data_IF_781870888649
#
_entry.id   IF_781870888649
#
_cell.length_a   1.000
_cell.length_b   1.000
_cell.length_c   1.000
_cell.angle_alpha   90.00
_cell.angle_beta   90.00
_cell.angle_gamma   90.00
#
_symmetry.space_group_name_H-M   'P 1'
#
loop_
_entity.id
_entity.type
_entity.pdbx_description
1 polymer ?
#
# COMPACT_ATOMS: atom_id res chain seq x y z
N UNK A 1 20.28 -19.02 -22.31
CA UNK A 1 21.59 -18.87 -21.42
C UNK A 1 21.64 -17.43 -20.86
N UNK A 2 21.25 -17.86 -19.47
CA UNK A 2 21.02 -16.68 -18.47
C UNK A 2 22.74 -15.79 -18.09
N UNK A 3 22.54 -14.62 -18.58
CA UNK A 3 24.13 -13.91 -18.34
C UNK A 3 24.48 -14.21 -16.68
N UNK A 4 25.60 -14.45 -16.60
CA UNK A 4 25.97 -14.63 -15.17
C UNK A 4 26.27 -13.51 -14.57
N UNK A 5 25.69 -13.24 -13.54
CA UNK A 5 25.82 -11.67 -12.37
C UNK A 5 27.12 -11.49 -12.40
N UNK A 6 27.07 -10.49 -12.44
CA UNK A 6 29.04 -9.86 -12.12
C UNK A 6 29.45 -10.22 -10.88
N UNK A 7 30.40 -10.54 -10.46
CA UNK A 7 31.25 -10.43 -9.58
C UNK A 7 31.40 -9.60 -8.67
N UNK A 8 31.12 -8.22 -8.83
CA UNK A 8 30.96 -7.33 -8.03
C UNK A 8 30.05 -6.14 -8.46
N UNK A 9 29.56 -5.36 -7.85
CA UNK A 9 28.65 -4.56 -8.57
C UNK A 9 28.94 -2.97 -6.86
N UNK A 10 28.95 -1.99 -7.58
CA UNK A 10 29.13 -0.83 -7.08
C UNK A 10 27.81 -0.36 -5.98
N UNK A 11 26.38 -0.55 -6.75
CA UNK A 11 25.06 -0.52 -6.29
C UNK A 11 24.56 -1.51 -6.23
N UNK A 12 23.81 -2.00 -5.53
CA UNK A 12 22.46 -3.16 -5.57
C UNK A 12 21.25 -2.25 -5.12
N UNK A 13 20.24 -2.31 -6.06
CA UNK A 13 18.56 -1.42 -6.19
C UNK A 13 17.89 -2.84 -5.79
N UNK A 14 17.14 -3.00 -4.84
CA UNK A 14 16.23 -4.29 -4.02
C UNK A 14 14.86 -3.73 -4.62
N UNK A 15 14.41 -3.54 -5.55
CA UNK A 15 12.87 -3.34 -6.01
C UNK A 15 11.71 -3.78 -5.30
N UNK A 16 10.93 -3.87 -5.40
CA UNK A 16 9.42 -4.01 -4.27
C UNK A 16 8.45 -4.57 -5.35
N UNK A 17 8.81 -5.04 -6.63
CA UNK A 17 8.25 -5.89 -7.18
C UNK A 17 8.58 -7.81 -6.96
N UNK A 18 7.28 -8.09 -7.40
CA UNK A 18 7.86 -9.29 -6.96
C UNK A 18 8.95 -10.30 -7.57
N UNK A 19 9.44 -9.54 -8.76
CA UNK A 19 10.61 -10.58 -8.95
C UNK A 19 12.25 -9.48 -7.97
N UNK A 20 11.96 -8.38 -7.04
CA UNK A 20 13.01 -8.34 -6.75
C UNK A 20 12.88 -8.93 -5.15
N UNK A 21 11.69 -9.19 -4.61
CA UNK A 21 11.25 -9.76 -3.07
C UNK A 21 11.99 -11.57 -3.46
N UNK A 22 11.55 -11.49 -4.57
CA UNK A 22 12.22 -13.21 -5.30
C UNK A 22 13.50 -13.07 -5.23
N UNK A 23 14.17 -12.18 -5.57
CA UNK A 23 15.79 -11.98 -5.66
C UNK A 23 16.37 -12.00 -4.18
N UNK A 24 15.50 -11.08 -3.40
CA UNK A 24 16.14 -11.43 -2.42
C UNK A 24 16.22 -12.27 -1.39
N UNK A 25 14.86 -13.02 -1.21
CA UNK A 25 14.20 -14.48 -1.02
C UNK A 25 15.55 -15.58 -1.37
N UNK A 26 15.28 -15.29 -2.57
CA UNK A 26 16.49 -16.36 -3.22
C UNK A 26 17.74 -16.38 -3.04
N UNK A 27 18.40 -15.19 -2.56
CA UNK A 27 19.83 -14.81 -1.89
C UNK A 27 19.84 -15.48 -0.45
N UNK A 28 18.72 -14.77 0.21
CA UNK A 28 18.86 -15.64 1.61
C UNK A 28 19.10 -16.79 2.03
N UNK A 29 18.12 -17.66 0.78
CA UNK A 29 18.30 -18.86 1.11
C UNK A 29 19.56 -19.63 0.61
N UNK A 30 20.17 -19.06 -0.06
CA UNK A 30 21.53 -19.37 -0.37
C UNK A 30 22.10 -19.01 0.44
N UNK A 31 22.17 -18.74 1.56
CA UNK A 31 23.01 -18.08 2.51
C UNK A 31 24.25 -16.57 2.22
N UNK A 32 23.22 -15.73 1.17
CA UNK A 32 24.25 -14.88 0.92
C UNK A 32 22.89 -13.55 1.58
N UNK A 33 23.77 -13.10 2.79
CA UNK A 33 22.47 -11.66 2.85
C UNK A 33 23.72 -10.69 2.23
N UNK A 34 22.97 -9.72 1.74
CA UNK A 34 23.44 -8.44 1.24
C UNK A 34 23.63 -7.33 1.88
N UNK A 35 23.09 -7.42 2.66
CA UNK A 35 23.63 -6.30 3.68
C UNK A 35 22.65 -6.04 5.12
N UNK A 36 22.50 -7.35 6.00
CA UNK A 36 21.86 -7.65 7.13
C UNK A 36 20.98 -6.43 7.61
N UNK A 37 20.19 -6.05 6.79
CA UNK A 37 18.68 -5.68 7.41
C UNK A 37 17.24 -6.15 8.08
N UNK A 38 17.67 -5.46 8.89
CA UNK A 38 15.97 -6.52 9.47
C UNK A 38 14.96 -5.47 9.32
N UNK A 39 13.55 -6.45 9.54
CA UNK A 39 12.49 -5.35 9.45
C UNK A 39 11.88 -5.28 10.92
N UNK A 40 11.72 -4.12 11.29
CA UNK A 40 11.25 -3.62 12.70
C UNK A 40 9.51 -3.44 12.29
N UNK A 41 9.39 -3.49 13.84
CA UNK A 41 8.08 -2.70 14.31
C UNK A 41 7.77 -1.29 13.83
N UNK A 42 6.81 -0.96 13.44
CA UNK A 42 6.86 0.80 12.46
C UNK A 42 7.02 1.72 14.20
N UNK A 43 6.38 1.15 14.84
CA UNK A 43 5.88 1.87 15.91
C UNK A 43 6.88 2.26 17.05
N UNK A 44 7.73 1.19 17.41
CA UNK A 44 8.90 0.96 18.37
C UNK A 44 9.87 0.71 17.97
N UNK A 45 10.27 0.16 16.50
CA UNK A 45 11.51 0.22 15.95
C UNK A 45 12.31 -1.31 16.07
N UNK A 46 11.68 -2.19 17.31
CA UNK A 46 11.59 -3.70 17.64
C UNK A 46 11.95 -4.29 16.67
N UNK A 47 12.71 -5.49 16.40
CA UNK A 47 12.63 -6.16 15.38
C UNK A 47 11.60 -7.35 15.45
N UNK A 48 10.87 -7.22 14.23
CA UNK A 48 9.91 -8.36 14.17
C UNK A 48 10.47 -9.59 14.06
N UNK A 49 10.19 -10.84 14.91
CA UNK A 49 10.38 -11.72 15.29
C UNK A 49 9.81 -12.82 13.86
N UNK A 50 9.94 -13.62 13.72
CA UNK A 50 10.03 -14.47 12.48
C UNK A 50 8.35 -15.29 12.27
N UNK A 51 7.77 -14.62 13.30
CA UNK A 51 5.93 -15.43 13.36
C UNK A 51 5.86 -14.36 14.44
N UNK A 52 5.57 -12.71 14.50
CA UNK A 52 4.42 -11.72 14.62
C UNK A 52 3.52 -11.59 13.85
N UNK A 53 2.46 -12.41 13.59
CA UNK A 53 1.30 -12.26 13.08
C UNK A 53 0.78 -11.34 14.39
N UNK A 54 0.39 -10.18 13.67
CA UNK A 54 -0.49 -9.82 14.15
C UNK A 54 -1.93 -10.25 14.41
N UNK A 55 -2.30 -10.49 15.41
CA UNK A 55 -3.55 -11.31 15.50
C UNK A 55 -4.85 -11.08 14.64
N UNK A 56 -4.95 -9.65 14.17
CA UNK A 56 -5.61 -9.19 13.22
C UNK A 56 -5.09 -8.49 12.13
N UNK A 57 -4.53 -9.91 10.93
CA UNK A 57 -4.78 -9.46 9.76
C UNK A 57 -5.75 -9.57 8.95
N UNK A 58 -5.86 -8.43 8.69
CA UNK A 58 -6.82 -7.49 8.06
C UNK A 58 -6.83 -8.47 6.62
N UNK A 59 -7.87 -8.96 5.98
CA UNK A 59 -8.43 -9.33 4.98
C UNK A 59 -8.94 -8.75 3.30
N UNK A 60 -7.95 -7.78 2.68
CA UNK A 60 -8.69 -7.02 1.60
C UNK A 60 -9.08 -7.88 0.22
N UNK A 61 -10.26 -7.82 -0.39
CA UNK A 61 -10.61 -8.77 -1.11
C UNK A 61 -10.65 -7.61 -2.27
N UNK A 62 -9.97 -8.15 -3.83
CA UNK A 62 -9.85 -6.95 -4.61
C UNK A 62 -10.69 -7.96 -5.78
N UNK A 63 -11.15 -7.41 -6.66
CA UNK A 63 -12.31 -8.05 -7.76
C UNK A 63 -12.72 -7.08 -8.38
N UNK A 64 -12.44 -7.63 -10.24
CA UNK A 64 -12.73 -6.98 -11.12
C UNK A 64 -14.16 -7.72 -11.27
N UNK A 65 -15.44 -6.85 -11.54
CA UNK A 65 -16.65 -7.69 -11.70
C UNK A 65 -17.41 -6.81 -12.96
N UNK A 66 -18.06 -7.73 -14.05
CA UNK A 66 -19.37 -7.37 -14.82
C UNK A 66 -20.14 -7.59 -13.68
N UNK A 67 -21.23 -6.55 -13.46
CA UNK A 67 -22.61 -6.68 -12.95
C UNK A 67 -23.79 -6.61 -14.25
N UNK A 68 -24.63 -7.05 -13.58
CA UNK A 68 -26.38 -7.62 -14.61
C UNK A 68 -26.50 -6.03 -14.89
N UNK A 69 -27.10 -5.81 -15.62
CA UNK A 69 -27.99 -4.81 -16.23
C UNK A 69 -29.58 -4.80 -16.10
N UNK A 70 -30.41 -4.09 -16.22
CA UNK A 70 -30.28 -2.35 -15.55
C UNK A 70 -29.21 -2.31 -14.12
N UNK A 71 -28.43 -1.83 -13.83
CA UNK A 71 -27.50 -1.51 -12.86
C UNK A 71 -28.72 -0.29 -12.15
N UNK A 72 -28.79 -0.24 -10.68
CA UNK A 72 -29.58 0.22 -9.47
C UNK A 72 -29.22 1.72 -10.20
N UNK A 73 -30.39 2.80 -9.74
CA UNK A 73 -30.23 4.02 -10.59
C UNK A 73 -29.07 4.71 -9.56
N UNK A 74 -28.62 4.18 -8.25
CA UNK A 74 -27.70 5.09 -7.65
C UNK A 74 -26.22 4.86 -7.81
N UNK A 75 -26.11 3.65 -8.59
CA UNK A 75 -24.56 3.10 -8.64
C UNK A 75 -23.90 3.80 -10.24
N UNK A 76 -22.97 4.79 -10.25
CA UNK A 76 -22.75 5.64 -10.64
C UNK A 76 -21.86 4.82 -11.22
N UNK A 77 -21.96 5.12 -13.00
CA UNK A 77 -20.79 4.75 -14.27
C UNK A 77 -19.13 5.59 -13.67
N UNK A 78 -19.35 6.97 -13.40
CA UNK A 78 -18.12 7.31 -13.74
C UNK A 78 -17.58 7.86 -12.54
N UNK A 79 -17.98 7.70 -11.52
CA UNK A 79 -17.39 7.83 -10.08
C UNK A 79 -17.60 6.57 -9.21
N UNK A 80 -16.17 6.50 -8.12
CA UNK A 80 -15.92 5.66 -7.04
C UNK A 80 -16.83 5.95 -6.38
N UNK A 81 -17.61 4.66 -5.57
CA UNK A 81 -18.20 4.64 -4.12
C UNK A 81 -17.27 4.01 -3.53
N UNK A 82 -17.37 4.87 -2.27
CA UNK A 82 -17.20 4.50 -0.89
C UNK A 82 -17.53 4.40 -0.07
N UNK A 83 -17.84 2.97 0.59
CA UNK A 83 -19.08 2.71 1.93
C UNK A 83 -18.28 2.25 3.03
N UNK A 84 -19.36 3.29 4.03
CA UNK A 84 -18.31 2.30 5.57
C UNK A 84 -19.35 1.68 6.43
N UNK A 85 -19.12 0.05 5.76
CA UNK A 85 -20.53 -0.74 6.47
C UNK A 85 -19.80 -1.28 7.90
N UNK A 86 -20.15 -1.80 8.47
CA UNK A 86 -19.91 -2.75 10.36
C UNK A 86 -18.83 -3.38 9.83
N UNK A 87 -18.22 -4.13 9.04
CA UNK A 87 -17.30 -4.97 9.17
C UNK A 87 -16.08 -4.39 7.79
N UNK A 88 -16.21 -3.24 7.42
CA UNK A 88 -15.02 -2.64 6.90
C UNK A 88 -15.75 -1.46 5.67
N UNK A 89 -14.19 -0.82 4.60
CA UNK A 89 -14.81 -0.32 3.40
C UNK A 89 -15.01 -1.16 2.53
N UNK A 90 -16.22 -0.76 1.74
CA UNK A 90 -16.54 -1.38 0.25
C UNK A 90 -15.96 -0.41 -0.29
N UNK A 91 -15.08 -0.56 -1.90
CA UNK A 91 -15.02 0.22 -2.63
C UNK A 91 -15.43 -0.16 -4.15
N UNK A 92 -16.14 0.09 -4.76
CA UNK A 92 -16.22 0.41 -6.00
C UNK A 92 -15.76 1.19 -6.81
N UNK A 93 -15.18 0.66 -7.84
CA UNK A 93 -14.41 1.82 -9.09
C UNK A 93 -15.04 1.24 -9.99
N UNK A 94 -15.82 1.99 -10.72
CA UNK A 94 -16.22 1.37 -12.34
C UNK A 94 -14.21 1.18 -13.39
N UNK A 95 -15.00 0.01 -14.12
CA UNK A 95 -13.44 -0.18 -15.15
C UNK A 95 -14.61 -0.21 -16.29
N UNK A 96 -13.80 0.54 -17.45
CA UNK A 96 -14.23 0.94 -18.57
C UNK A 96 -13.49 -0.76 -19.63
N UNK A 97 -13.18 -2.10 -18.91
CA UNK A 97 -12.69 -2.87 -19.61
C UNK A 97 -12.71 -4.33 -18.94
N UNK A 98 -13.08 -5.33 -19.62
CA UNK A 98 -13.48 -6.59 -18.40
C UNK A 98 -12.68 -7.94 -19.08
N UNK A 99 -11.86 -8.21 -18.18
CA UNK A 99 -11.39 -9.47 -18.12
C UNK A 99 -10.88 -10.17 -16.99
N UNK A 100 -12.04 -11.57 -16.78
CA UNK A 100 -11.97 -12.51 -16.15
C UNK A 100 -11.22 -12.80 -14.62
N UNK A 101 -10.94 -13.85 -14.06
CA UNK A 101 -12.47 -14.85 -13.28
C UNK A 101 -12.48 -15.13 -11.55
N UNK A 102 -14.02 -15.34 -11.05
CA UNK A 102 -14.47 -15.77 -9.66
C UNK A 102 -14.90 -15.57 -8.93
N UNK A 103 -15.85 -16.01 -8.92
CA UNK A 103 -17.68 -15.97 -8.30
C UNK A 103 -18.07 -15.81 -6.70
N UNK A 104 -17.58 -16.88 -5.88
CA UNK A 104 -18.20 -17.35 -5.34
C UNK A 104 -17.94 -16.61 -3.38
N UNK A 105 -16.63 -16.31 -3.21
CA UNK A 105 -16.46 -15.36 -2.36
C UNK A 105 -16.85 -13.85 -2.70
N UNK A 106 -16.82 -13.17 -3.30
CA UNK A 106 -17.04 -11.91 -4.11
C UNK A 106 -18.63 -11.51 -3.90
N UNK A 107 -19.30 -12.27 -4.25
CA UNK A 107 -20.86 -12.46 -4.20
C UNK A 107 -20.98 -12.60 -2.76
N UNK A 108 -20.60 -13.14 -1.84
CA UNK A 108 -21.15 -12.87 -0.33
C UNK A 108 -20.36 -11.70 0.10
N UNK A 109 -19.49 -10.87 -0.32
CA UNK A 109 -18.99 -9.50 0.12
C UNK A 109 -20.09 -8.68 -0.48
N UNK A 110 -20.23 -8.28 -1.86
CA UNK A 110 -21.26 -7.50 -2.26
C UNK A 110 -22.12 -7.65 -1.22
N UNK A 111 -22.93 -9.44 -1.46
CA UNK A 111 -24.56 -9.21 -1.04
C UNK A 111 -24.53 -8.92 0.57
N UNK A 112 -23.54 -8.75 1.66
CA UNK A 112 -23.40 -8.76 2.46
C UNK A 112 -23.29 -7.04 2.79
N UNK A 113 -22.06 -6.46 1.69
CA UNK A 113 -21.77 -4.71 2.53
C UNK A 113 -21.85 -4.33 1.09
N UNK A 114 -22.19 -4.56 -0.01
CA UNK A 114 -22.42 -3.98 -1.45
C UNK A 114 -23.29 -2.73 -0.88
N UNK A 115 -23.49 -1.45 -2.44
CA UNK A 115 -24.27 -0.57 -2.34
C UNK A 115 -25.69 -1.22 -2.13
N UNK A 116 -27.06 -1.02 -1.34
CA UNK A 116 -28.30 -1.61 -1.39
C UNK A 116 -28.13 -2.54 0.14
N UNK A 117 -26.75 -3.26 0.36
CA UNK A 117 -27.14 -4.49 1.12
C UNK A 117 -27.60 -3.69 3.04
N UNK A 118 -27.62 -2.85 3.17
CA UNK A 118 -28.12 -1.99 4.61
C UNK A 118 -29.42 -1.21 4.50
N UNK A 119 -30.00 -0.98 3.70
CA UNK A 119 -30.89 0.17 3.22
C UNK A 119 -32.36 -0.85 3.31
N UNK A 120 -33.52 -0.14 3.72
CA UNK A 120 -34.65 -0.46 4.38
C UNK A 120 -35.55 -0.12 3.37
N UNK A 121 -35.03 0.41 2.30
CA UNK A 121 -36.31 1.05 1.35
C UNK A 121 -36.15 -0.01 0.10
N UNK A 122 -36.03 -1.06 0.11
CA UNK A 122 -36.05 -2.69 -0.94
C UNK A 122 -35.84 -2.11 -2.21
N UNK A 123 -34.65 -1.16 -2.52
CA UNK A 123 -34.22 -1.06 -3.89
C UNK A 123 -33.38 -2.24 -4.30
N UNK A 124 -33.19 -3.10 -5.31
CA UNK A 124 -32.43 -3.98 -5.68
C UNK A 124 -31.17 -3.53 -5.47
N UNK A 125 -30.18 -4.33 -4.74
CA UNK A 125 -28.89 -4.84 -4.70
C UNK A 125 -28.27 -4.79 -6.32
N UNK A 126 -27.11 -4.54 -6.73
CA UNK A 126 -26.43 -5.26 -7.79
C UNK A 126 -26.06 -6.24 -7.75
N UNK A 127 -26.60 -6.73 -8.95
CA UNK A 127 -26.24 -8.69 -9.18
C UNK A 127 -24.84 -8.80 -9.83
N UNK A 128 -23.93 -9.58 -9.51
CA UNK A 128 -23.07 -9.98 -10.15
C UNK A 128 -23.41 -10.88 -11.15
N UNK A 129 -23.22 -10.41 -12.46
CA UNK A 129 -23.24 -11.37 -13.89
C UNK A 129 -21.95 -12.47 -14.16
N UNK A 130 -20.84 -11.64 -14.43
CA UNK A 130 -19.83 -12.21 -14.27
C UNK A 130 -18.46 -11.98 -13.50
N UNK A 131 -17.54 -12.62 -13.01
CA UNK A 131 -16.75 -12.46 -11.93
C UNK A 131 -15.01 -12.01 -13.58
N UNK A 132 -14.48 -11.38 -13.32
CA UNK A 132 -13.56 -10.79 -13.55
C UNK A 132 -12.30 -11.25 -12.94
N UNK A 133 -11.15 -10.61 -12.81
CA UNK A 133 -9.86 -11.28 -11.43
C UNK A 133 -10.64 -11.45 -10.52
N UNK A 134 -10.00 -12.00 -9.52
CA UNK A 134 -9.64 -11.82 -7.71
C UNK A 134 -8.24 -12.50 -7.54
N UNK A 135 -8.12 -11.37 -5.80
CA UNK A 135 -7.05 -11.79 -5.68
C UNK A 135 -7.65 -11.13 -3.76
N UNK A 136 -6.66 -12.04 -3.05
CA UNK A 136 -6.83 -12.58 -1.88
C UNK A 136 -5.54 -11.66 -1.09
N UNK A 137 -5.66 -10.29 -0.31
CA UNK A 137 -4.37 -9.81 0.69
C UNK A 137 -4.36 -10.04 2.02
N UNK A 138 -3.40 -10.45 2.37
CA UNK A 138 -3.18 -10.40 4.44
C UNK A 138 -2.80 -9.24 4.77
N UNK A 139 -2.97 -8.22 5.22
CA UNK A 139 -2.18 -6.98 5.60
C UNK A 139 -1.51 -7.52 6.57
N UNK A 140 -0.01 -7.18 7.12
CA UNK A 140 1.01 -7.24 7.74
C UNK A 140 1.87 -6.05 7.49
N UNK A 141 1.74 -4.93 8.71
CA UNK A 141 2.90 -4.15 8.42
C UNK A 141 3.94 -4.41 8.57
N UNK A 142 5.09 -3.49 7.59
CA UNK A 142 6.40 -4.17 8.11
C UNK A 142 7.44 -2.94 7.43
N UNK A 143 8.76 -2.35 8.33
CA UNK A 143 9.43 -1.66 7.59
C UNK A 143 10.75 -2.12 8.14
N UNK A 144 11.72 -1.88 7.15
CA UNK A 144 13.04 -2.21 6.84
C UNK A 144 14.12 -1.30 7.89
N UNK A 145 14.89 -1.34 8.39
CA UNK A 145 15.34 -0.78 9.89
C UNK A 145 16.42 -0.01 9.38
N UNK A 146 16.57 0.00 7.66
CA UNK A 146 17.17 0.57 7.07
C UNK A 146 17.43 0.49 5.49
N UNK A 147 16.98 1.93 4.61
CA UNK A 147 16.56 2.19 3.48
C UNK A 147 18.03 2.32 2.82
N UNK A 148 19.48 2.45 3.33
CA UNK A 148 20.35 2.65 3.03
C UNK A 148 20.99 1.51 3.74
N UNK A 149 22.36 1.15 3.12
CA UNK A 149 23.10 -0.08 3.93
C UNK A 149 24.55 -0.07 2.94
N UNK A 150 25.64 -0.08 3.55
CA UNK A 150 26.55 -0.68 2.98
C UNK A 150 27.02 -2.00 3.08
N UNK A 151 27.45 -2.85 2.31
CA UNK A 151 27.62 -4.28 2.45
C UNK A 151 28.46 -4.93 1.33
N UNK A 152 29.22 -5.89 1.82
CA UNK A 152 30.37 -6.30 0.98
C UNK A 152 30.74 -5.43 -0.42
N UNK A 153 31.03 -4.12 0.23
CA UNK A 153 31.49 -2.96 -0.96
C UNK A 153 30.83 -2.19 -2.02
N UNK A 154 29.34 -2.94 -1.74
CA UNK A 154 28.75 -2.49 -2.63
C UNK A 154 27.95 -1.48 -1.80
N UNK A 155 27.00 -0.34 -2.38
CA UNK A 155 25.78 0.34 -1.84
C UNK A 155 24.73 -0.08 -1.71
N UNK A 156 23.75 -0.52 -0.87
CA UNK A 156 22.16 -1.19 -1.13
C UNK A 156 21.68 0.12 -0.75
N UNK A 157 20.15 -0.09 -1.98
CA UNK A 157 19.04 0.93 -1.33
C UNK A 157 17.92 -0.14 -1.71
N UNK A 158 16.96 0.15 -0.71
CA UNK A 158 15.63 -0.82 -0.56
C UNK A 158 14.65 0.47 -1.35
N UNK A 159 14.11 0.26 -2.46
CA UNK A 159 12.93 0.97 -3.05
C UNK A 159 12.19 0.68 -3.07
N UNK A 160 10.73 1.38 -3.06
CA UNK A 160 9.52 1.14 -2.58
C UNK A 160 8.86 0.09 -1.66
N UNK A 161 7.92 -1.00 -2.04
CA UNK A 161 7.88 -1.76 -0.57
C UNK A 161 8.26 -2.47 -0.13
N UNK A 162 9.74 -3.07 -0.47
CA UNK A 162 10.37 -3.80 -0.18
C UNK A 162 10.71 -2.95 1.34
N UNK A 163 11.33 -1.84 1.24
CA UNK A 163 11.59 -0.97 2.81
C UNK A 163 10.46 -1.31 3.60
N UNK A 164 9.14 -1.15 3.14
CA UNK A 164 7.81 -1.31 3.71
C UNK A 164 6.59 -2.10 3.64
N UNK A 165 5.81 -2.74 4.10
CA UNK A 165 4.70 -3.34 4.24
C UNK A 165 3.61 -2.49 4.97
N UNK A 166 2.20 -2.21 4.56
CA UNK A 166 1.40 -1.37 4.89
C UNK A 166 -0.01 -1.92 4.59
N UNK A 167 -1.07 -1.65 5.03
CA UNK A 167 -2.50 -1.54 4.52
C UNK A 167 -2.71 -0.87 3.26
N UNK A 168 -3.75 -1.66 2.46
CA UNK A 168 -4.02 -0.63 1.23
C UNK A 168 -4.67 0.75 1.60
N UNK A 169 -5.51 0.40 2.68
CA UNK A 169 -6.10 1.70 3.18
C UNK A 169 -5.36 2.93 2.68
N UNK A 170 -6.03 3.63 1.79
CA UNK A 170 -5.84 4.88 0.77
C UNK A 170 -5.14 4.87 -0.24
N UNK A 171 -5.57 3.72 -0.61
CA UNK A 171 -4.56 3.74 -2.38
C UNK A 171 -3.17 3.70 -2.47
N UNK A 172 -1.91 4.09 -1.29
CA UNK A 172 -0.67 4.73 -0.93
C UNK A 172 0.72 3.95 -1.92
N UNK A 173 0.15 2.47 -2.14
CA UNK A 173 0.85 1.67 -2.12
C UNK A 173 2.57 1.97 -3.22
N UNK A 174 1.38 2.11 -4.37
CA UNK A 174 2.15 2.32 -5.87
C UNK A 174 2.80 3.53 -5.98
N UNK A 175 2.15 4.38 -5.75
CA UNK A 175 2.44 5.69 -5.86
C UNK A 175 3.66 5.72 -4.74
N UNK A 176 3.77 5.43 -3.63
CA UNK A 176 4.88 6.00 -3.02
C UNK A 176 6.38 5.02 -3.89
N UNK A 177 6.10 4.00 -3.94
CA UNK A 177 6.66 3.08 -4.96
C UNK A 177 7.29 3.39 -6.06
N UNK A 178 6.67 4.27 -6.99
CA UNK A 178 6.81 5.35 -8.02
C UNK A 178 7.72 6.37 -7.59
N UNK A 179 7.27 7.12 -6.74
CA UNK A 179 7.95 8.49 -5.88
C UNK A 179 9.31 8.21 -5.35
N UNK A 180 9.39 6.61 -4.64
CA UNK A 180 11.10 6.14 -4.20
C UNK A 180 11.53 5.44 -5.31
N UNK A 181 11.15 5.35 -6.82
CA UNK A 181 11.76 4.82 -7.61
C UNK A 181 12.96 6.50 -8.56
N UNK A 182 11.48 7.37 -8.38
CA UNK A 182 12.18 8.42 -8.66
C UNK A 182 13.42 9.07 -7.96
N UNK A 183 13.20 9.29 -6.36
CA UNK A 183 14.30 10.08 -5.63
C UNK A 183 15.79 8.46 -5.52
N UNK A 184 15.17 7.45 -5.68
CA UNK A 184 16.56 6.52 -5.47
C UNK A 184 16.94 6.98 -7.14
N UNK A 185 16.73 7.20 -7.81
CA UNK A 185 17.09 7.48 -9.78
C UNK A 185 17.98 8.92 -9.05
N UNK A 186 17.70 9.85 -8.60
CA UNK A 186 18.51 11.32 -8.11
C UNK A 186 19.71 10.60 -7.28
N UNK A 187 19.17 10.31 -6.17
CA UNK A 187 20.51 9.86 -5.14
C UNK A 187 21.82 8.85 -6.00
N UNK A 188 21.04 8.10 -6.60
CA UNK A 188 22.35 7.54 -7.56
C UNK A 188 22.75 8.39 -8.49
N UNK A 189 22.16 9.33 -9.25
CA UNK A 189 22.88 10.19 -10.02
C UNK A 189 24.08 11.24 -9.89
N UNK A 190 23.20 11.95 -8.07
CA UNK A 190 24.29 12.54 -7.27
C UNK A 190 25.29 12.21 -6.95
N UNK A 191 25.19 10.90 -6.38
CA UNK A 191 26.53 9.98 -5.67
C UNK A 191 27.29 9.48 -6.86
N UNK A 192 27.17 9.30 -7.96
CA UNK A 192 28.01 9.24 -9.32
C UNK A 192 28.60 10.53 -9.59
N UNK A 193 28.21 11.58 -9.35
CA UNK A 193 28.49 13.00 -9.85
C UNK A 193 29.26 13.17 -8.73
N UNK A 194 29.12 13.09 -7.63
CA UNK A 194 29.70 13.61 -6.97
C UNK A 194 31.48 12.77 -6.73
N UNK A 195 31.52 11.66 -7.29
CA UNK A 195 32.95 10.93 -7.00
C UNK A 195 32.67 10.20 -5.96
N UNK A 196 34.22 9.64 -5.58
CA UNK A 196 34.42 8.84 -4.23
C UNK A 196 34.60 10.05 -3.04
N UNK A 197 33.66 9.96 -1.98
CA UNK A 197 33.59 10.93 -1.03
C UNK A 197 32.71 11.22 -0.03
N UNK A 198 33.35 11.66 0.94
CA UNK A 198 31.92 11.96 1.92
C UNK A 198 30.90 12.27 1.81
N UNK A 199 30.73 13.47 0.82
CA UNK A 199 29.98 14.14 0.11
C UNK A 199 28.75 13.06 -0.72
N UNK A 200 29.45 12.45 -1.26
CA UNK A 200 28.62 11.29 -2.18
C UNK A 200 27.88 10.64 -1.30
N UNK A 201 28.72 10.07 -0.03
CA UNK A 201 28.05 9.13 1.07
C UNK A 201 26.76 9.25 1.49
N UNK A 202 26.91 10.89 2.27
CA UNK A 202 26.12 11.53 2.50
C UNK A 202 24.79 11.66 1.73
N UNK A 203 24.75 11.61 0.74
CA UNK A 203 23.32 11.61 -0.53
C UNK A 203 22.92 10.11 -0.43
N UNK A 204 23.16 9.13 0.00
CA UNK A 204 22.85 8.20 -0.09
C UNK A 204 22.33 7.96 1.68
N UNK A 205 23.06 8.21 2.49
CA UNK A 205 22.65 8.21 3.74
C UNK A 205 21.43 9.33 4.06
N UNK A 206 21.11 10.34 3.11
CA UNK A 206 19.94 10.96 3.12
C UNK A 206 19.43 10.24 2.82
N UNK A 207 18.50 10.17 1.37
CA UNK A 207 17.87 9.24 0.65
C UNK A 207 17.45 7.81 1.98
N UNK A 208 18.51 7.26 2.83
CA UNK A 208 18.18 6.48 3.32
C UNK A 208 17.10 6.65 4.58
N UNK A 209 17.27 7.73 5.57
CA UNK A 209 16.73 8.54 6.38
C UNK A 209 15.60 9.07 5.94
N UNK A 210 15.03 9.83 4.67
CA UNK A 210 14.05 10.28 4.27
C UNK A 210 12.85 9.25 3.91
N UNK A 211 13.43 8.10 3.21
CA UNK A 211 12.59 6.75 3.05
C UNK A 211 12.33 6.48 4.29
N UNK A 212 12.86 6.35 5.21
CA UNK A 212 12.04 5.56 5.90
C UNK A 212 11.11 6.40 7.11
N UNK A 213 11.58 8.07 7.25
CA UNK A 213 10.49 8.88 7.39
C UNK A 213 9.22 8.81 6.96
N UNK A 214 9.13 8.66 5.34
CA UNK A 214 8.09 8.78 4.68
C UNK A 214 7.44 7.60 5.10
N UNK A 215 8.15 6.39 5.01
CA UNK A 215 7.59 5.11 5.29
C UNK A 215 6.87 4.86 6.67
N UNK A 216 7.50 5.37 7.56
CA UNK A 216 6.92 5.57 8.92
C UNK A 216 5.38 6.44 9.13
N UNK A 217 5.51 7.38 7.90
CA UNK A 217 4.30 8.31 8.03
C UNK A 217 3.12 7.85 7.21
N UNK A 218 3.10 6.91 6.04
CA UNK A 218 2.44 6.97 5.75
C UNK A 218 1.90 5.31 6.30
N UNK A 219 2.92 4.16 7.01
CA UNK A 219 2.10 3.64 7.78
C UNK A 219 1.46 3.61 8.97
N UNK A 220 1.72 5.06 9.06
CA UNK A 220 0.88 5.83 10.71
C UNK A 220 -1.04 6.30 10.02
N UNK A 221 -0.84 6.80 8.79
CA UNK A 221 -1.64 7.33 7.73
C UNK A 221 -2.84 5.96 8.09
N UNK A 222 -2.14 5.02 7.21
CA UNK A 222 -2.97 4.34 7.20
C UNK A 222 -3.30 3.09 8.10
N UNK A 223 -2.58 3.21 9.10
CA UNK A 223 -3.30 2.20 10.41
C UNK A 223 -4.20 3.41 11.28
N UNK A 224 -4.51 4.65 10.84
CA UNK A 224 -5.36 5.59 11.31
C UNK A 224 -6.69 5.38 10.37
N UNK A 225 -6.45 5.10 9.17
CA UNK A 225 -7.74 4.83 8.59
C UNK A 225 -8.70 3.75 8.88
N UNK A 226 -7.21 2.75 8.78
CA UNK A 226 -7.89 0.96 9.22
C UNK A 226 -8.54 1.08 10.74
N UNK A 227 -8.38 1.86 11.73
CA UNK A 227 -8.49 2.23 12.91
C UNK A 227 -10.11 2.71 12.63
N UNK A 228 -10.05 3.82 11.79
CA UNK A 228 -11.30 4.71 11.69
C UNK A 228 -12.66 2.91 10.76
N UNK A 229 -11.97 3.14 9.88
CA UNK A 229 -12.77 2.25 9.46
C UNK A 229 -13.39 0.77 9.58
N UNK A 230 -12.40 0.37 10.50
CA UNK A 230 -12.76 -1.38 11.13
C UNK A 230 -13.28 -0.95 12.08
N UNK A 231 -14.82 -0.93 12.75
CA UNK A 231 -15.20 -1.15 14.12
C UNK A 231 -15.35 -2.23 14.47
N UNK A 232 -15.55 -2.74 15.66
CA UNK A 232 -15.78 -3.61 16.26
C UNK A 232 -17.25 -3.93 16.58
N UNK A 233 -17.90 -2.87 17.44
CA UNK A 233 -19.63 -2.99 17.23
C UNK A 233 -20.53 -2.36 16.39
N UNK A 234 -21.79 -2.71 16.40
CA UNK A 234 -22.37 -1.88 15.33
C UNK A 234 -22.73 -0.47 15.70
N UNK A 235 -22.78 -0.39 17.05
CA UNK A 235 -23.14 1.14 17.73
C UNK A 235 -22.19 1.98 17.04
N UNK A 236 -20.97 1.58 17.42
CA UNK A 236 -19.57 2.25 16.52
C UNK A 236 -19.13 2.64 15.73
N UNK A 237 -19.99 1.78 14.21
CA UNK A 237 -20.49 1.70 13.38
C UNK A 237 -21.36 3.47 12.62
N UNK A 238 -22.14 3.05 13.53
CA UNK A 238 -23.34 4.37 13.36
C UNK A 238 -23.14 5.58 13.44
N UNK A 239 -22.04 5.40 15.12
CA UNK A 239 -21.31 6.79 15.28
C UNK A 239 -20.57 7.15 14.52
N UNK A 240 -19.57 6.04 14.13
CA UNK A 240 -18.52 6.71 13.02
C UNK A 240 -18.97 7.23 11.86
N UNK A 241 -20.44 6.69 11.03
CA UNK A 241 -20.77 7.23 9.94
C UNK A 241 -21.55 8.54 10.20
N UNK A 242 -22.01 8.77 11.15
CA UNK A 242 -22.55 10.26 11.21
C UNK A 242 -21.41 11.58 11.64
N UNK A 243 -20.42 10.90 12.44
CA UNK A 243 -19.49 11.48 12.54
C UNK A 243 -18.39 11.68 11.46
N UNK A 244 -18.01 10.75 10.47
CA UNK A 244 -17.32 11.19 9.27
C UNK A 244 -18.47 12.06 8.07
N UNK A 245 -19.69 11.37 8.06
CA UNK A 245 -20.68 12.53 7.32
C UNK A 245 -20.33 14.08 7.79
N UNK A 246 -20.35 14.51 8.96
CA UNK A 246 -20.27 15.56 9.55
C UNK A 246 -19.21 16.42 9.70
N UNK A 247 -17.76 15.46 9.31
CA UNK A 247 -16.79 15.51 9.33
C UNK A 247 -16.35 15.85 7.92
N UNK A 248 -16.84 15.10 6.81
CA UNK A 248 -16.34 15.27 5.48
C UNK A 248 -17.22 16.58 4.77
N UNK A 249 -18.38 16.67 5.58
CA UNK A 249 -19.01 17.63 5.29
C UNK A 249 -18.24 19.35 5.68
N UNK A 250 -17.64 19.49 6.17
CA UNK A 250 -16.70 20.73 7.08
C UNK A 250 -15.38 20.91 5.44
N UNK A 251 -15.30 21.48 4.93
CA UNK A 251 -14.70 21.74 3.36
C UNK A 251 -13.28 21.64 4.12
N UNK A 252 -12.86 22.89 4.95
CA UNK A 252 -11.29 22.63 5.55
C UNK A 252 -11.15 20.98 5.89
N UNK A 253 -11.53 20.10 6.49
CA UNK A 253 -11.35 19.17 6.78
C UNK A 253 -11.35 18.20 5.70
N UNK A 254 -12.14 18.11 4.76
CA UNK A 254 -12.62 17.59 3.32
C UNK A 254 -11.23 17.68 2.58
N UNK A 255 -10.93 18.93 2.62
CA UNK A 255 -9.18 19.58 1.33
C UNK A 255 -8.25 18.64 2.59
N UNK A 256 -7.94 18.85 3.52
CA UNK A 256 -7.14 18.21 4.11
C UNK A 256 -6.71 16.57 4.16
N UNK A 257 -8.33 15.54 4.47
CA UNK A 257 -8.52 14.42 4.11
C UNK A 257 -8.06 14.21 2.61
N UNK A 258 -8.58 14.70 1.29
CA UNK A 258 -7.96 14.76 -0.04
C UNK A 258 -6.57 14.81 -0.07
N UNK A 259 -6.12 16.13 0.33
CA UNK A 259 -4.58 15.92 -0.05
C UNK A 259 -3.75 15.15 0.66
N UNK A 260 -4.18 14.87 1.94
CA UNK A 260 -3.20 13.55 2.55
C UNK A 260 -3.58 11.98 1.83
N UNK A 261 -4.52 12.07 1.36
CA UNK A 261 -5.08 11.05 0.44
C UNK A 261 -4.35 11.11 -1.27
N UNK A 262 -4.23 12.16 -1.52
CA UNK A 262 -4.08 12.20 -2.73
C UNK A 262 -1.98 12.61 -2.50
N UNK A 263 -1.76 12.21 -1.44
CA UNK A 263 -0.19 12.67 -1.09
C UNK A 263 0.27 13.46 -1.44
N UNK A 264 0.13 14.33 -1.51
CA UNK A 264 0.41 15.83 -1.42
C UNK A 264 1.23 16.32 -0.44
N UNK A 265 0.08 16.08 0.77
CA UNK A 265 0.56 17.06 2.24
C UNK A 265 1.85 15.64 2.69
N UNK A 266 2.30 14.81 2.24
CA UNK A 266 3.18 13.84 2.76
C UNK A 266 4.42 14.30 2.06
N UNK A 267 4.58 15.00 1.28
CA UNK A 267 6.08 15.83 0.75
C UNK A 267 6.44 14.97 0.05
N UNK A 268 5.67 14.13 -1.18
CA UNK A 268 5.77 13.63 -2.24
C UNK A 268 6.55 14.58 -3.19
N UNK A 269 5.99 15.93 -3.26
CA UNK A 269 6.45 16.67 -5.06
C UNK A 269 7.65 17.24 -4.21
N UNK A 270 8.25 17.24 -3.07
CA UNK A 270 9.54 17.63 -2.86
C UNK A 270 11.05 17.43 -3.59
N UNK A 271 10.55 17.06 -4.68
CA UNK A 271 11.51 16.93 -6.08
C UNK A 271 12.43 18.45 -6.56
N UNK A 272 13.46 18.65 -5.41
CA UNK A 272 14.40 19.66 -5.78
C UNK A 272 15.48 19.53 -6.54
#
# INVERSE_FOLDING_TARGET
MYASLPSQADIVIVGAGPAGLAAALSLVHRGISACGIPFVEPRNGRPVGAHTHSPAARLFVLADVEFEEPLPPYVSRDEALIMLTAQGPFVFMPLNDPRAPGHTVFRRVVDAYGPGSHRADGLPTPKVKSLAESSRHSVVSALAGAFYARGHGAHVLLVGGTGHGHSPAGGQGINLSICDGVRAGTAVAEHVAAGPGEASYKVLQQYGARGRAVAVSVIRVSETLDSVQFVKNAWHATVRGHAMWFLLSILPLNSRFVQTMSGIRQGWGQFR
#
